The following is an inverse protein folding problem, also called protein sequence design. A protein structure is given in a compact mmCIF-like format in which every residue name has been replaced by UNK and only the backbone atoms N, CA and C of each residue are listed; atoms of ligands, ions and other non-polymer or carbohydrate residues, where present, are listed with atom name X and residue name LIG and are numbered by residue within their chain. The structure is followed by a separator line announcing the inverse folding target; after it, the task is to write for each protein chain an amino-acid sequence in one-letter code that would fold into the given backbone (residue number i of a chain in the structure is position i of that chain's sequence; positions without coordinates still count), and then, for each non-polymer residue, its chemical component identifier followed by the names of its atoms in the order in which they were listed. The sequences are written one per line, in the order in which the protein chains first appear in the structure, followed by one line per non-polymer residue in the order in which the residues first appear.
data_IF_653082400170
#
_entry.id   IF_653082400170
#
_cell.length_a   1.000
_cell.length_b   1.000
_cell.length_c   1.000
_cell.angle_alpha   90.00
_cell.angle_beta   90.00
_cell.angle_gamma   90.00
#
_symmetry.space_group_name_H-M   'P 1'
#
loop_
_entity.id
_entity.type
_entity.pdbx_description
1 polymer ?
#
# COMPACT_ATOMS: atom_id res chain seq x y z
N UNK A 1 26.97 1.34 23.61
CA UNK A 1 26.18 2.47 22.55
C UNK A 1 25.12 1.96 21.74
N UNK A 2 24.20 2.64 22.18
CA UNK A 2 23.00 3.68 23.10
C UNK A 2 21.53 3.43 22.65
N UNK A 3 21.16 2.62 23.75
CA UNK A 3 19.45 2.63 23.29
C UNK A 3 18.84 4.25 23.30
N UNK A 4 19.63 5.10 23.98
CA UNK A 4 19.23 6.61 24.13
C UNK A 4 19.27 7.21 22.84
N UNK A 5 19.85 6.89 21.75
CA UNK A 5 20.19 6.99 20.29
C UNK A 5 18.91 6.81 19.18
N UNK A 6 18.49 5.83 19.33
CA UNK A 6 17.04 5.80 18.88
C UNK A 6 15.67 6.27 19.08
N UNK A 7 15.73 6.89 21.14
CA UNK A 7 14.50 7.59 20.90
C UNK A 7 15.12 9.06 20.72
N UNK A 8 15.75 9.46 20.56
CA UNK A 8 16.06 10.86 19.93
C UNK A 8 15.85 11.17 18.58
N UNK A 9 15.64 10.27 17.76
CA UNK A 9 15.07 9.91 16.61
C UNK A 9 14.02 9.75 16.23
N UNK A 10 13.52 8.75 17.34
CA UNK A 10 11.60 8.83 16.80
C UNK A 10 11.21 10.09 17.37
N UNK A 11 11.66 10.96 18.34
CA UNK A 11 11.02 12.63 18.77
C UNK A 11 11.14 13.20 18.02
N UNK A 12 12.56 13.51 17.46
CA UNK A 12 12.68 14.38 16.62
C UNK A 12 12.08 14.24 15.15
N UNK A 13 11.90 12.94 14.76
CA UNK A 13 10.87 13.16 13.94
C UNK A 13 9.86 13.24 13.75
N UNK A 14 9.20 12.89 15.09
CA UNK A 14 7.87 13.26 15.22
C UNK A 14 7.98 15.01 14.96
N UNK A 15 8.98 15.66 15.63
CA UNK A 15 8.88 16.47 15.59
C UNK A 15 8.98 17.59 13.99
N UNK A 16 9.36 16.91 13.31
CA UNK A 16 9.83 17.54 11.89
C UNK A 16 8.25 17.49 11.13
N UNK A 17 7.42 15.88 11.46
CA UNK A 17 6.45 15.89 11.08
C UNK A 17 4.91 17.09 11.41
N UNK A 18 5.62 17.33 12.58
CA UNK A 18 4.32 18.60 13.23
C UNK A 18 4.34 19.78 12.09
N UNK A 19 5.60 20.12 11.67
CA UNK A 19 5.82 21.69 11.23
C UNK A 19 5.82 21.47 9.59
N UNK A 20 5.23 20.24 8.97
CA UNK A 20 4.52 20.04 7.63
C UNK A 20 2.95 19.89 7.22
N UNK A 21 2.13 20.31 7.33
CA UNK A 21 0.88 19.88 6.79
C UNK A 21 0.95 18.99 5.78
N UNK A 22 1.82 18.92 4.68
CA UNK A 22 1.81 18.17 3.46
C UNK A 22 2.22 16.44 3.95
N UNK A 23 3.38 16.24 5.09
CA UNK A 23 3.82 15.14 5.85
C UNK A 23 2.71 14.52 6.36
N UNK A 24 2.36 15.64 7.11
CA UNK A 24 0.91 14.98 7.92
C UNK A 24 -0.54 14.12 6.93
N UNK A 25 -0.70 14.94 5.47
CA UNK A 25 -1.42 14.59 4.80
C UNK A 25 -1.09 12.80 4.24
N UNK A 26 0.25 13.46 4.11
CA UNK A 26 0.74 11.86 3.30
C UNK A 26 0.56 10.52 3.99
N UNK A 27 0.63 10.92 5.76
CA UNK A 27 0.77 9.56 6.90
C UNK A 27 -1.26 9.51 6.82
N UNK A 28 -1.72 10.32 6.93
CA UNK A 28 -2.87 10.18 6.95
C UNK A 28 -3.85 9.20 5.31
N UNK A 29 -2.90 9.59 4.44
CA UNK A 29 -3.55 9.00 3.14
C UNK A 29 -2.79 7.32 3.14
N UNK A 30 -1.42 7.16 4.15
CA UNK A 30 -0.95 6.00 3.91
C UNK A 30 -1.46 4.82 5.13
N UNK A 31 -1.85 5.78 6.30
CA UNK A 31 -2.97 5.32 6.91
C UNK A 31 -4.04 4.95 6.97
N UNK A 32 -4.45 5.54 5.87
CA UNK A 32 -6.69 5.32 5.27
C UNK A 32 -6.62 4.17 4.18
N UNK A 33 -4.99 4.49 3.65
CA UNK A 33 -5.05 3.15 2.32
C UNK A 33 -4.87 1.67 2.91
N UNK A 34 -4.37 1.93 4.06
CA UNK A 34 -4.19 0.33 5.29
C UNK A 34 -5.11 -0.32 5.31
N UNK A 35 -6.10 0.97 5.83
CA UNK A 35 -7.39 0.48 6.69
C UNK A 35 -8.57 0.05 5.45
N UNK A 36 -8.25 0.58 4.73
CA UNK A 36 -9.14 0.27 3.67
C UNK A 36 -8.76 -0.86 2.59
N UNK A 37 -7.58 -1.10 2.93
CA UNK A 37 -7.09 -2.64 2.52
C UNK A 37 -7.73 -4.24 3.37
N UNK A 38 -7.55 -3.63 4.74
CA UNK A 38 -7.73 -4.63 5.28
C UNK A 38 -9.31 -4.65 5.30
N UNK A 39 -10.41 -3.79 5.14
CA UNK A 39 -11.67 -3.61 5.01
C UNK A 39 -12.27 -4.57 3.83
N UNK A 40 -11.42 -4.07 2.47
CA UNK A 40 -11.69 -4.92 1.40
C UNK A 40 -11.37 -6.48 1.65
N UNK A 41 -9.98 -6.69 2.21
CA UNK A 41 -9.95 -8.21 2.71
C UNK A 41 -10.80 -9.02 3.05
N UNK A 42 -11.70 -8.46 4.74
CA UNK A 42 -12.81 -9.12 5.10
C UNK A 42 -13.93 -8.91 4.55
N UNK A 43 -14.48 -8.13 3.32
CA UNK A 43 -15.60 -8.12 2.21
C UNK A 43 -15.10 -9.55 1.22
N UNK A 44 -13.72 -9.75 0.79
CA UNK A 44 -13.97 -10.49 -0.29
C UNK A 44 -13.65 -11.87 1.12
N UNK A 45 -13.28 -12.25 2.16
CA UNK A 45 -13.32 -13.07 2.81
C UNK A 45 -15.15 -13.60 2.90
N UNK A 46 -15.49 -11.96 3.79
CA UNK A 46 -17.15 -12.38 3.49
C UNK A 46 -18.20 -13.12 2.40
N UNK A 47 -17.48 -12.48 1.38
CA UNK A 47 -18.61 -12.72 -0.14
C UNK A 47 -17.91 -14.12 -0.63
N UNK A 48 -16.42 -14.74 -0.72
CA UNK A 48 -16.16 -15.67 -0.97
C UNK A 48 -16.96 -17.15 0.00
N UNK A 49 -16.87 -16.42 1.32
CA UNK A 49 -17.85 -17.52 1.92
C UNK A 49 -19.71 -17.92 1.38
N UNK A 50 -19.36 -16.90 1.07
CA UNK A 50 -21.18 -16.70 0.64
C UNK A 50 -21.24 -17.40 -0.53
N UNK A 51 -20.34 -17.14 -1.62
CA UNK A 51 -20.18 -17.82 -3.06
C UNK A 51 -19.94 -19.50 -2.54
N UNK A 52 -19.10 -20.13 -2.08
CA UNK A 52 -19.30 -21.56 -2.00
C UNK A 52 -20.44 -22.01 -1.70
N UNK A 53 -21.57 -21.18 -0.36
CA UNK A 53 -22.67 -21.48 -0.19
C UNK A 53 -23.65 -21.41 -1.44
N UNK A 54 -23.73 -20.47 -2.13
CA UNK A 54 -24.65 -20.48 -3.39
C UNK A 54 -24.53 -21.10 -4.67
N UNK A 55 -22.99 -21.96 -4.67
CA UNK A 55 -22.37 -22.68 -5.65
C UNK A 55 -21.77 -21.27 -6.94
N UNK A 56 -21.81 -20.31 -6.83
CA UNK A 56 -21.41 -18.88 -7.57
C UNK A 56 -20.13 -18.80 -7.49
N UNK A 57 -19.08 -19.51 -7.76
CA UNK A 57 -17.53 -19.14 -7.35
C UNK A 57 -17.05 -17.80 -7.93
N UNK A 58 -17.71 -16.67 -8.80
CA UNK A 58 -16.76 -15.28 -9.00
C UNK A 58 -17.58 -14.59 -9.33
N UNK A 59 -17.83 -13.66 -8.43
CA UNK A 59 -18.81 -12.35 -8.69
C UNK A 59 -18.03 -11.31 -8.84
N UNK A 60 -18.57 -10.44 -9.80
CA UNK A 60 -18.01 -9.38 -10.33
C UNK A 60 -17.56 -8.75 -9.31
N UNK A 61 -17.97 -8.29 -8.44
CA UNK A 61 -17.38 -7.22 -7.08
C UNK A 61 -16.40 -8.06 -6.86
N UNK A 62 -15.82 -8.80 -6.72
CA UNK A 62 -14.17 -9.62 -6.01
C UNK A 62 -13.31 -8.75 -6.71
N UNK A 63 -13.74 -8.78 -8.01
CA UNK A 63 -12.70 -8.71 -9.01
C UNK A 63 -12.44 -7.17 -8.71
N UNK A 64 -13.37 -6.29 -8.66
CA UNK A 64 -12.84 -4.75 -8.23
C UNK A 64 -12.64 -4.52 -7.39
N UNK A 65 -12.78 -5.54 -6.35
CA UNK A 65 -12.28 -5.02 -4.60
C UNK A 65 -10.92 -6.31 -4.89
N UNK A 66 -10.24 -6.94 -5.58
CA UNK A 66 -8.75 -7.41 -5.60
C UNK A 66 -8.29 -6.11 -6.37
N UNK A 67 -8.36 -5.65 -7.51
CA UNK A 67 -8.06 -4.76 -7.97
C UNK A 67 -7.82 -3.46 -7.76
N UNK A 68 -8.84 -3.02 -6.76
CA UNK A 68 -8.63 -1.96 -5.27
C UNK A 68 -7.95 -2.18 -4.62
N UNK A 69 -7.57 -3.26 -3.91
CA UNK A 69 -6.77 -3.55 -2.89
C UNK A 69 -4.75 -3.62 -3.75
N UNK A 70 -4.96 -3.64 -5.35
CA UNK A 70 -3.11 -4.23 -5.49
C UNK A 70 -3.41 -2.30 -5.91
N UNK A 71 -4.08 -1.33 -6.55
CA UNK A 71 -4.08 -0.55 -6.56
C UNK A 71 -3.71 0.83 -5.36
N UNK A 72 -4.46 0.27 -3.69
CA UNK A 72 -3.84 1.07 -2.75
C UNK A 72 -2.76 0.63 -2.37
N UNK A 73 -2.25 -0.83 -2.68
CA UNK A 73 -1.07 -1.13 -2.14
C UNK A 73 -0.35 -0.24 -2.82
N UNK A 74 -0.07 0.18 -4.17
CA UNK A 74 0.98 1.16 -5.05
C UNK A 74 1.15 2.47 -4.30
N UNK A 75 -0.60 2.91 -4.43
CA UNK A 75 -0.27 4.26 -3.74
C UNK A 75 0.13 4.22 -2.53
N UNK A 76 -0.51 3.39 -1.53
CA UNK A 76 0.45 3.24 0.28
C UNK A 76 1.77 3.37 -0.01
N UNK A 77 2.23 2.31 -1.02
CA UNK A 77 3.81 2.77 -0.92
C UNK A 77 4.16 3.59 -1.74
N UNK A 78 4.11 4.22 -2.56
CA UNK A 78 4.53 5.55 -3.35
C UNK A 78 4.21 7.05 -2.36
N UNK A 79 3.33 6.43 -1.19
CA UNK A 79 2.98 7.67 -0.62
C UNK A 79 4.17 8.16 0.33
N UNK A 80 4.33 6.46 1.41
CA UNK A 80 5.25 6.32 2.01
C UNK A 80 6.63 6.74 1.87
N UNK A 81 7.09 6.02 0.19
CA UNK A 81 8.18 6.55 -0.43
C UNK A 81 8.74 7.57 -0.07
N UNK A 82 7.50 8.73 -0.54
CA UNK A 82 7.68 10.04 -0.72
C UNK A 82 8.09 10.61 0.39
N UNK A 83 7.15 10.51 1.48
CA UNK A 83 7.37 10.80 3.20
C UNK A 83 8.24 10.97 3.62
N UNK A 84 8.93 9.07 2.97
CA UNK A 84 10.52 9.36 3.43
C UNK A 84 11.74 9.93 2.98
N UNK A 85 11.40 10.49 1.70
CA UNK A 85 12.46 11.12 1.07
C UNK A 85 12.79 12.35 1.53
N UNK A 86 11.34 13.32 1.63
CA UNK A 86 11.05 14.40 2.10
C UNK A 86 11.93 14.60 3.27
N UNK A 87 11.19 13.88 4.39
CA UNK A 87 12.21 13.83 5.79
C UNK A 87 13.67 13.35 5.51
N UNK A 88 14.10 12.72 4.88
CA UNK A 88 15.59 12.49 4.34
C UNK A 88 16.14 13.64 3.89
N UNK A 89 15.56 14.63 2.65
CA UNK A 89 16.10 15.64 2.69
C UNK A 89 16.08 16.98 3.15
N UNK A 90 14.97 16.59 4.79
CA UNK A 90 15.05 17.87 5.72
C UNK A 90 16.67 17.45 6.23
N UNK A 91 16.34 16.14 7.26
CA UNK A 91 17.85 15.37 7.78
C UNK A 91 19.29 16.22 7.12
N UNK A 92 19.08 16.04 5.68
CA UNK A 92 20.24 16.19 4.73
C UNK A 92 20.98 17.52 4.84
N UNK A 93 19.98 18.47 5.08
CA UNK A 93 19.87 20.01 5.08
C UNK A 93 20.67 20.26 6.97
N UNK A 94 20.01 19.49 8.07
CA UNK A 94 20.33 20.13 9.03
C UNK A 94 21.92 19.58 9.31
N UNK A 95 22.24 18.76 8.55
CA UNK A 95 23.80 18.08 8.51
C UNK A 95 24.84 18.45 7.63
N UNK A 96 24.14 20.10 7.05
CA UNK A 96 24.91 20.34 5.99
C UNK A 96 26.42 21.40 6.52
N UNK A 97 27.33 20.97 6.79
CA UNK A 97 28.17 21.40 7.55
C UNK A 97 28.88 20.24 8.88
N UNK A 98 28.55 18.84 8.74
CA UNK A 98 29.12 17.79 9.17
C UNK A 98 29.79 17.22 8.58
N UNK A 99 30.60 16.59 8.85
CA UNK A 99 31.67 15.41 8.10
C UNK A 99 30.58 14.18 8.02
N UNK A 100 29.54 13.99 7.30
CA UNK A 100 28.91 13.06 7.03
C UNK A 100 28.19 13.03 5.61
N UNK A 101 28.49 12.02 5.27
CA UNK A 101 27.75 11.89 3.23
C UNK A 101 26.96 10.92 3.55
N UNK A 102 25.21 11.73 3.42
CA UNK A 102 24.30 10.89 3.37
C UNK A 102 23.80 10.47 2.01
N UNK A 103 23.34 9.52 1.72
CA UNK A 103 23.55 9.19 0.22
C UNK A 103 21.70 8.84 0.39
N UNK A 104 21.31 9.86 -0.63
CA UNK A 104 19.92 10.04 -0.50
C UNK A 104 19.47 8.80 -2.12
N UNK A 105 18.78 7.69 -1.30
CA UNK A 105 18.35 6.93 -1.75
C UNK A 105 16.69 7.22 -1.87
N UNK A 106 16.40 7.04 -3.01
CA UNK A 106 14.58 6.59 -2.65
C UNK A 106 13.94 5.98 -2.52
N UNK A 107 13.68 5.70 -0.64
CA UNK A 107 13.49 4.42 -0.20
C UNK A 107 11.97 3.71 -0.61
N UNK A 108 11.50 3.01 -1.73
CA UNK A 108 11.11 2.14 -2.58
C UNK A 108 11.34 0.88 -1.76
N UNK A 109 10.17 0.53 -1.37
CA UNK A 109 9.97 -1.30 -1.03
C UNK A 109 9.78 -1.77 -2.49
N UNK A 110 10.63 -2.57 -2.80
CA UNK A 110 10.10 -3.48 -4.42
C UNK A 110 8.96 -4.24 -3.82
N UNK A 111 9.56 -5.02 -2.54
CA UNK A 111 8.19 -6.23 -1.87
C UNK A 111 6.92 -5.38 -1.93
N UNK A 112 6.70 -4.37 -1.64
CA UNK A 112 5.24 -4.00 -1.68
C UNK A 112 4.66 -3.93 -3.18
N UNK A 113 5.83 -3.42 -4.10
CA UNK A 113 5.25 -2.64 -5.34
C UNK A 113 4.92 -4.38 -6.19
N UNK A 114 6.09 -5.25 -6.04
CA UNK A 114 5.50 -6.82 -6.26
C UNK A 114 4.44 -7.20 -6.27
N UNK A 115 4.15 -6.86 -4.60
CA UNK A 115 2.43 -7.69 -4.05
C UNK A 115 1.42 -6.94 -4.67
N UNK A 116 1.71 -5.43 -5.12
CA UNK A 116 0.66 -4.80 -5.52
C UNK A 116 0.06 -5.43 -7.12
N UNK A 117 1.68 -5.48 -7.69
CA UNK A 117 1.18 -5.52 -9.12
C UNK A 117 0.76 -6.89 -8.99
N UNK A 118 1.37 -8.05 -8.58
CA UNK A 118 0.68 -9.42 -8.02
C UNK A 118 -0.92 -9.16 -8.06
N UNK A 119 -1.61 -8.18 -6.99
CA UNK A 119 -2.72 -8.23 -7.07
C UNK A 119 -3.87 -7.85 -8.17
N UNK A 120 -2.88 -6.79 -9.13
CA UNK A 120 -3.96 -6.46 -10.01
C UNK A 120 -3.58 -7.72 -11.18
N UNK A 121 -2.69 -8.24 -11.43
CA UNK A 121 -2.48 -9.45 -12.27
C UNK A 121 -3.72 -10.29 -11.84
N UNK A 122 -3.80 -10.79 -10.74
CA UNK A 122 -4.92 -11.86 -10.30
C UNK A 122 -5.92 -11.33 -10.22
N UNK A 123 -6.40 -10.16 -9.97
CA UNK A 123 -7.56 -9.68 -10.73
C UNK A 123 -8.06 -9.69 -12.17
N UNK A 124 -7.33 -9.80 -13.06
CA UNK A 124 -7.35 -9.56 -14.45
C UNK A 124 -7.63 -11.24 -14.43
N UNK A 125 -6.77 -12.13 -14.16
CA UNK A 125 -6.99 -13.99 -14.04
C UNK A 125 -8.30 -13.98 -13.44
N UNK A 126 -9.25 -13.73 -12.64
CA UNK A 126 -10.07 -13.54 -11.79
C UNK A 126 -11.13 -12.74 -13.21
N UNK A 127 -10.93 -11.81 -13.82
CA UNK A 127 -11.40 -11.46 -14.84
C UNK A 127 -11.87 -12.09 -15.92
N UNK A 128 -10.83 -12.59 -16.81
CA UNK A 128 -10.99 -14.20 -17.58
C UNK A 128 -11.50 -14.81 -17.62
N UNK A 129 -11.16 -15.46 -15.94
CA UNK A 129 -11.78 -16.26 -15.50
C UNK A 129 -12.83 -16.62 -15.86
N UNK A 130 -13.97 -15.50 -14.69
CA UNK A 130 -15.67 -14.80 -15.18
C UNK A 130 -16.14 -15.22 -16.56
N UNK A 131 -15.71 -14.55 -17.57
CA UNK A 131 -15.70 -14.14 -18.85
C UNK A 131 -15.58 -15.56 -19.78
N UNK A 132 -14.82 -16.45 -19.21
CA UNK A 132 -14.91 -17.85 -19.83
C UNK A 132 -16.03 -18.92 -19.53
N UNK A 133 -16.41 -18.60 -18.23
CA UNK A 133 -17.36 -19.18 -17.29
C UNK A 133 -18.96 -18.80 -18.10
N UNK A 134 -18.73 -17.62 -18.42
CA UNK A 134 -20.05 -16.95 -18.94
C UNK A 134 -20.57 -17.88 -20.00
N UNK A 135 -19.67 -17.45 -21.31
CA UNK A 135 -19.39 -18.30 -22.85
C UNK A 135 -19.72 -19.47 -22.52
N UNK A 136 -19.32 -20.39 -21.54
CA UNK A 136 -19.37 -21.72 -21.34
C UNK A 136 -20.85 -21.47 -21.31
N UNK A 137 -21.69 -21.37 -20.31
CA UNK A 137 -23.08 -21.13 -19.80
C UNK A 137 -24.22 -20.81 -21.21
N UNK A 138 -23.95 -20.26 -21.99
CA UNK A 138 -23.78 -19.57 -23.26
C UNK A 138 -24.22 -20.82 -24.51
N UNK A 139 -23.23 -21.93 -23.92
CA UNK A 139 -23.03 -22.42 -25.45
C UNK A 139 -23.77 -23.94 -25.11
N UNK A 140 -24.45 -24.37 -23.96
CA UNK A 140 -25.43 -25.39 -23.43
C UNK A 140 -26.91 -24.86 -23.91
#
# INVERSE_FOLDING_TARGET
MCIRDRAYTLGNAFKVMGNNSFCYLLMVITGLSYLTILVLIALIINSLRKSIRDEQPLRHSNILRTRAIGILILVGELSEAFMKYLNNNEAVRLLEGTSFEVVQTFPLSYWNVIVGILFLFMAEVLSLGTQLSEEQKLTI
#
